data_IF_411833744086
#
_entry.id   IF_411833744086
#
_cell.length_a   1.000
_cell.length_b   1.000
_cell.length_c   1.000
_cell.angle_alpha   90.00
_cell.angle_beta   90.00
_cell.angle_gamma   90.00
#
_symmetry.space_group_name_H-M   'P 1'
#
loop_
_entity.id
_entity.type
_entity.pdbx_description
1 polymer ?
#
# COMPACT_ATOMS: atom_id res chain seq x y z
N UNK A 1 -69.43 -5.62 -71.22
CA UNK A 1 -71.07 -6.39 -70.72
C UNK A 1 -71.52 -5.31 -69.33
N UNK A 2 -72.81 -4.77 -69.02
CA UNK A 2 -72.76 -3.52 -68.08
C UNK A 2 -73.74 -4.14 -66.71
N UNK A 3 -73.82 -3.13 -66.32
CA UNK A 3 -74.80 -3.09 -65.36
C UNK A 3 -75.92 -4.00 -64.18
N UNK A 4 -76.47 -3.21 -63.07
CA UNK A 4 -76.88 -2.32 -62.42
C UNK A 4 -77.09 -1.79 -60.99
N UNK A 5 -77.61 -1.01 -60.21
CA UNK A 5 -78.24 -0.14 -59.08
C UNK A 5 -77.91 -0.57 -57.86
N UNK A 6 -77.78 0.20 -56.87
CA UNK A 6 -78.25 1.66 -56.96
C UNK A 6 -77.95 2.40 -55.36
N UNK A 7 -77.20 3.94 -55.04
CA UNK A 7 -78.18 4.55 -54.77
C UNK A 7 -79.40 4.69 -53.82
N UNK A 8 -79.06 5.87 -52.76
CA UNK A 8 -79.78 6.66 -52.02
C UNK A 8 -78.86 7.37 -51.20
N UNK A 9 -78.43 8.38 -51.27
CA UNK A 9 -79.47 9.60 -50.69
C UNK A 9 -79.40 9.95 -48.91
N UNK A 10 -78.31 10.57 -48.50
CA UNK A 10 -78.17 12.25 -48.50
C UNK A 10 -79.34 12.99 -47.26
N UNK A 11 -78.26 12.61 -46.02
CA UNK A 11 -78.67 13.20 -45.08
C UNK A 11 -77.53 14.36 -44.28
N UNK A 12 -78.38 15.60 -44.56
CA UNK A 12 -77.96 16.71 -44.00
C UNK A 12 -78.36 17.12 -42.30
N UNK A 13 -77.19 17.10 -41.53
CA UNK A 13 -77.23 18.10 -40.37
C UNK A 13 -75.91 18.17 -40.01
N UNK A 14 -75.83 20.17 -40.29
CA UNK A 14 -74.65 20.74 -39.58
C UNK A 14 -75.08 20.71 -37.98
N UNK A 15 -74.38 21.21 -37.15
CA UNK A 15 -74.46 22.21 -35.72
C UNK A 15 -74.29 21.22 -34.87
N UNK A 16 -73.11 20.66 -34.00
CA UNK A 16 -73.17 21.15 -32.83
C UNK A 16 -71.77 20.76 -31.94
N UNK A 17 -70.70 21.40 -32.14
CA UNK A 17 -70.33 22.46 -30.53
C UNK A 17 -70.39 21.15 -29.69
N UNK A 18 -70.05 20.82 -28.81
CA UNK A 18 -68.84 21.37 -27.63
C UNK A 18 -68.02 20.60 -27.14
N UNK A 19 -66.99 21.26 -26.86
CA UNK A 19 -65.36 20.99 -25.78
C UNK A 19 -66.20 19.93 -24.68
N UNK A 20 -65.52 19.39 -24.15
CA UNK A 20 -64.25 19.19 -22.89
C UNK A 20 -64.51 17.86 -22.52
N UNK A 21 -63.16 17.32 -23.43
CA UNK A 21 -62.51 16.68 -21.65
C UNK A 21 -60.97 16.89 -21.76
N UNK A 22 -60.28 17.26 -20.78
CA UNK A 22 -59.00 17.29 -20.83
C UNK A 22 -58.69 15.55 -20.99
N UNK A 23 -57.23 16.24 -21.33
CA UNK A 23 -55.77 15.13 -21.25
C UNK A 23 -54.66 15.89 -20.99
N UNK A 24 -54.00 15.02 -19.99
CA UNK A 24 -52.41 14.94 -19.80
C UNK A 24 -51.60 16.22 -19.10
N UNK A 25 -51.48 15.89 -18.17
CA UNK A 25 -50.29 16.06 -17.20
C UNK A 25 -48.83 16.10 -18.08
N UNK A 26 -48.19 17.00 -18.04
CA UNK A 26 -46.84 16.81 -18.72
C UNK A 26 -46.04 15.82 -17.55
N UNK A 27 -45.61 14.75 -17.83
CA UNK A 27 -44.67 13.79 -17.43
C UNK A 27 -43.46 14.16 -17.75
N UNK A 28 -42.61 15.28 -17.36
CA UNK A 28 -41.01 15.42 -17.86
C UNK A 28 -40.85 13.84 -17.24
N UNK A 29 -40.18 13.55 -18.13
CA UNK A 29 -39.31 12.43 -17.66
C UNK A 29 -37.65 12.84 -17.55
N UNK A 30 -37.37 13.25 -16.35
CA UNK A 30 -35.70 13.86 -16.19
C UNK A 30 -34.89 12.33 -16.26
N UNK A 31 -34.20 12.45 -17.54
CA UNK A 31 -33.27 12.01 -17.80
C UNK A 31 -32.25 11.59 -16.98
N UNK A 32 -32.39 10.77 -15.75
CA UNK A 32 -31.43 10.02 -15.12
C UNK A 32 -30.26 9.50 -15.70
N UNK A 33 -30.09 9.19 -16.68
CA UNK A 33 -28.71 8.39 -17.20
C UNK A 33 -27.98 8.39 -17.77
N UNK A 34 -27.89 9.92 -17.58
CA UNK A 34 -26.07 10.47 -18.08
C UNK A 34 -25.47 10.75 -16.86
N UNK A 35 -25.55 10.78 -15.69
CA UNK A 35 -24.99 10.74 -14.93
C UNK A 35 -24.07 9.36 -14.33
N UNK A 36 -24.90 8.26 -15.04
CA UNK A 36 -23.95 7.03 -14.80
C UNK A 36 -23.00 6.55 -15.41
N UNK A 37 -22.70 6.96 -16.56
CA UNK A 37 -21.46 7.02 -17.31
C UNK A 37 -20.36 7.40 -16.88
N UNK A 38 -20.43 8.61 -16.39
CA UNK A 38 -18.73 9.06 -15.92
C UNK A 38 -18.49 8.69 -14.80
N UNK A 39 -19.54 8.49 -13.77
CA UNK A 39 -19.12 7.53 -12.48
C UNK A 39 -18.39 6.38 -12.76
N UNK A 40 -18.92 6.10 -13.85
CA UNK A 40 -18.33 3.93 -13.82
C UNK A 40 -16.93 4.28 -14.40
N UNK A 41 -17.02 5.04 -15.36
CA UNK A 41 -15.46 5.94 -15.82
C UNK A 41 -14.17 5.98 -14.61
N UNK A 42 -15.11 7.01 -13.89
CA UNK A 42 -14.01 7.83 -13.03
C UNK A 42 -13.18 7.35 -11.54
N UNK A 43 -13.81 6.51 -11.79
CA UNK A 43 -13.73 5.31 -10.22
C UNK A 43 -12.43 4.61 -10.36
N UNK A 44 -12.73 3.61 -11.76
CA UNK A 44 -11.21 3.15 -12.28
C UNK A 44 -9.54 3.73 -11.88
N UNK A 45 -9.80 4.98 -12.24
CA UNK A 45 -8.53 5.74 -12.25
C UNK A 45 -8.53 6.82 -11.40
N UNK A 46 -9.17 6.66 -10.14
CA UNK A 46 -9.22 7.67 -9.07
C UNK A 46 -8.67 6.17 -8.38
N UNK A 47 -9.11 5.04 -8.20
CA UNK A 47 -8.21 3.86 -7.24
C UNK A 47 -6.70 3.18 -8.02
N UNK A 48 -6.44 3.67 -8.73
CA UNK A 48 -5.31 3.64 -9.67
C UNK A 48 -4.31 4.91 -9.29
N UNK A 49 -4.70 5.98 -9.15
CA UNK A 49 -3.77 6.82 -8.65
C UNK A 49 -3.70 6.99 -6.79
N UNK A 50 -4.94 6.63 -6.02
CA UNK A 50 -4.75 6.20 -4.73
C UNK A 50 -3.30 5.06 -4.92
N UNK A 51 -3.91 3.84 -5.48
CA UNK A 51 -3.06 3.21 -5.35
C UNK A 51 -1.11 3.06 -6.00
N UNK A 52 -1.11 3.99 -6.65
CA UNK A 52 -0.01 4.53 -7.55
C UNK A 52 0.94 5.60 -6.40
N UNK A 53 -0.19 6.05 -6.05
CA UNK A 53 0.36 7.41 -4.50
C UNK A 53 0.90 6.83 -3.48
N UNK A 54 -0.13 5.69 -2.99
CA UNK A 54 0.67 4.70 -1.95
C UNK A 54 1.56 4.11 -2.38
N UNK A 55 1.83 3.35 -3.97
CA UNK A 55 3.06 2.90 -3.88
C UNK A 55 4.33 3.67 -3.60
N UNK A 56 3.87 5.24 -4.48
CA UNK A 56 5.12 6.16 -4.08
C UNK A 56 5.55 6.61 -2.99
N UNK A 57 4.56 6.72 -1.95
CA UNK A 57 4.75 6.75 -0.57
C UNK A 57 5.39 6.08 0.20
N UNK A 58 5.58 4.46 -0.38
CA UNK A 58 6.10 3.55 -0.02
C UNK A 58 7.39 3.42 -0.15
N UNK A 59 8.09 3.60 -1.22
CA UNK A 59 9.09 3.93 -1.93
C UNK A 59 9.54 5.48 -1.35
N UNK A 60 9.23 6.17 -1.00
CA UNK A 60 9.98 7.42 -0.37
C UNK A 60 9.72 7.32 0.79
N UNK A 61 9.19 6.63 1.38
CA UNK A 61 9.68 6.58 3.04
C UNK A 61 10.85 5.94 3.70
N UNK A 62 11.86 6.58 3.99
CA UNK A 62 12.95 6.11 4.29
C UNK A 62 12.93 5.36 5.85
N UNK A 63 12.28 4.39 5.17
CA UNK A 63 12.93 2.83 5.38
C UNK A 63 13.95 3.09 7.02
N UNK A 64 13.55 2.92 8.06
CA UNK A 64 13.82 2.65 9.33
C UNK A 64 15.38 1.35 9.18
N UNK A 65 16.10 1.47 9.25
CA UNK A 65 17.59 0.29 9.90
C UNK A 65 16.68 -0.34 10.77
N UNK A 66 17.05 -2.04 10.61
CA UNK A 66 16.48 -3.28 11.77
C UNK A 66 16.94 -3.10 12.63
N UNK A 67 15.95 -2.71 13.69
CA UNK A 67 16.71 -3.14 15.64
C UNK A 67 16.34 -4.04 15.97
N UNK A 68 16.95 -4.38 16.60
CA UNK A 68 17.19 -5.91 17.32
C UNK A 68 17.04 -5.50 19.10
N UNK A 69 16.40 -6.05 19.47
CA UNK A 69 16.21 -5.65 21.30
C UNK A 69 16.77 -3.76 21.60
N UNK A 70 16.44 -2.86 20.97
CA UNK A 70 16.73 -1.77 20.86
C UNK A 70 18.13 -1.45 20.69
N UNK A 71 18.77 -2.14 20.00
CA UNK A 71 20.22 -2.17 19.57
C UNK A 71 19.96 -2.56 17.87
N UNK A 72 20.94 -0.95 17.40
CA UNK A 72 21.01 -0.95 15.74
C UNK A 72 21.87 -2.00 15.48
N UNK A 73 20.87 -2.97 13.86
CA UNK A 73 21.89 -3.47 13.29
C UNK A 73 22.48 -3.13 12.06
N UNK A 74 24.11 -3.39 12.40
CA UNK A 74 24.91 -2.23 11.15
C UNK A 74 25.20 -3.03 10.00
N UNK A 75 25.08 -2.86 8.78
CA UNK A 75 25.69 -3.25 7.27
C UNK A 75 24.59 -3.69 6.88
N UNK A 76 23.31 -3.47 6.54
CA UNK A 76 22.34 -3.37 5.65
C UNK A 76 22.46 -2.37 4.92
N UNK A 77 22.04 -2.45 3.25
CA UNK A 77 22.52 -1.57 2.31
C UNK A 77 21.08 -1.16 2.08
N UNK A 78 20.36 -1.98 2.36
CA UNK A 78 18.91 -1.50 1.86
C UNK A 78 17.78 -2.34 2.81
N UNK A 79 16.72 -2.05 3.09
CA UNK A 79 15.59 -2.64 3.86
C UNK A 79 15.45 -3.93 3.79
N UNK A 80 15.12 -4.32 2.30
CA UNK A 80 14.88 -5.70 1.38
C UNK A 80 16.10 -6.24 1.35
N UNK A 81 17.28 -6.64 1.56
CA UNK A 81 18.21 -7.10 1.93
C UNK A 81 18.18 -7.69 2.55
N UNK A 82 18.06 -9.35 2.29
CA UNK A 82 17.92 -10.16 3.21
C UNK A 82 19.29 -10.61 4.16
N UNK A 83 18.59 -10.97 5.08
CA UNK A 83 19.68 -10.88 6.06
C UNK A 83 20.96 -11.83 6.13
N UNK A 84 20.62 -13.03 4.96
CA UNK A 84 21.80 -14.19 4.50
C UNK A 84 22.69 -12.99 4.14
N UNK A 85 22.31 -12.54 2.77
CA UNK A 85 23.39 -11.13 2.11
C UNK A 85 24.55 -11.02 2.95
N UNK A 86 23.41 -9.65 4.31
CA UNK A 86 24.23 -9.51 5.38
C UNK A 86 25.41 -9.99 5.69
N UNK A 87 24.81 -11.18 5.96
CA UNK A 87 25.76 -12.34 7.17
C UNK A 87 26.79 -12.86 6.25
N UNK A 88 26.81 -12.91 5.01
CA UNK A 88 27.79 -13.26 3.84
C UNK A 88 28.85 -12.02 3.84
N UNK A 89 28.09 -11.08 3.70
CA UNK A 89 29.15 -9.82 3.32
C UNK A 89 30.09 -9.65 4.80
N UNK A 90 29.27 -10.10 6.00
CA UNK A 90 30.05 -10.75 7.28
C UNK A 90 31.22 -11.62 6.90
N UNK A 91 31.14 -12.89 6.30
CA UNK A 91 31.80 -13.71 6.08
C UNK A 91 32.93 -13.39 5.02
N UNK A 92 33.05 -12.69 4.57
CA UNK A 92 33.34 -12.39 3.33
C UNK A 92 34.47 -10.54 3.76
N UNK A 93 34.36 -9.88 4.79
CA UNK A 93 34.49 -8.96 4.74
C UNK A 93 34.40 -8.33 6.18
N UNK A 94 34.00 -8.97 7.32
CA UNK A 94 34.35 -8.51 8.80
C UNK A 94 35.15 -7.36 9.26
N UNK A 95 36.23 -7.43 8.76
CA UNK A 95 37.26 -6.52 9.07
C UNK A 95 36.46 -4.83 8.69
N UNK A 96 36.47 -5.04 7.44
CA UNK A 96 36.07 -3.56 6.81
C UNK A 96 34.28 -2.99 7.36
N UNK A 97 33.63 -3.89 7.76
CA UNK A 97 32.34 -3.86 8.28
C UNK A 97 32.40 -3.49 9.43
N UNK A 98 33.23 -4.18 10.53
CA UNK A 98 33.95 -3.46 12.11
C UNK A 98 34.30 -2.33 12.11
N UNK A 99 34.94 -2.26 10.73
CA UNK A 99 36.06 -0.83 11.07
C UNK A 99 34.89 0.46 10.65
N UNK A 100 33.85 0.33 9.77
CA UNK A 100 32.49 0.98 9.22
C UNK A 100 31.49 1.27 10.49
N UNK A 101 31.14 -0.02 10.75
CA UNK A 101 30.36 0.12 11.78
C UNK A 101 30.89 1.17 13.25
N UNK A 102 31.93 0.94 13.86
CA UNK A 102 33.00 2.21 14.71
C UNK A 102 33.22 2.70 14.31
N UNK A 103 33.16 3.05 13.10
CA UNK A 103 33.28 4.73 12.14
C UNK A 103 31.88 5.72 12.83
N UNK A 104 30.80 4.78 12.40
CA UNK A 104 29.40 5.41 12.13
C UNK A 104 28.54 5.61 14.02
N UNK A 105 28.92 4.63 14.16
CA UNK A 105 28.48 4.09 15.66
C UNK A 105 29.33 4.51 16.61
N UNK A 106 30.08 5.48 17.36
CA UNK A 106 30.69 5.55 18.80
C UNK A 106 30.51 5.16 19.72
N UNK A 107 29.44 5.75 19.91
CA UNK A 107 28.63 6.03 21.26
C UNK A 107 27.71 5.21 21.88
N UNK A 108 27.19 4.10 20.77
CA UNK A 108 25.90 3.22 20.86
C UNK A 108 26.45 1.93 20.85
N UNK A 109 26.64 0.70 21.59
CA UNK A 109 26.32 -0.96 20.91
C UNK A 109 25.83 -1.10 19.73
N UNK A 110 26.32 -1.82 18.75
CA UNK A 110 25.40 -1.86 17.75
C UNK A 110 25.84 -3.70 17.43
N UNK A 111 24.74 -4.26 16.56
CA UNK A 111 24.98 -5.50 15.99
C UNK A 111 25.24 -6.16 14.68
N UNK A 112 26.20 -7.17 14.36
CA UNK A 112 26.89 -7.67 13.52
C UNK A 112 25.78 -8.64 13.28
N UNK A 113 25.53 -8.59 12.02
CA UNK A 113 24.86 -10.30 11.87
C UNK A 113 25.88 -11.29 11.50
N UNK A 114 26.36 -12.03 12.05
CA UNK A 114 27.16 -13.86 11.49
C UNK A 114 26.24 -14.52 11.14
N UNK A 115 26.84 -15.87 10.66
CA UNK A 115 26.32 -17.05 10.19
C UNK A 115 25.64 -17.87 11.55
N UNK A 116 26.60 -17.62 13.18
CA UNK A 116 26.35 -18.42 14.00
C UNK A 116 26.89 -17.49 14.83
N UNK A 117 26.65 -17.31 15.86
CA UNK A 117 25.54 -16.60 16.88
C UNK A 117 26.05 -15.17 16.33
N UNK A 118 25.08 -13.65 16.77
CA UNK A 118 25.46 -12.63 16.03
C UNK A 118 26.62 -12.10 17.04
N UNK A 119 27.25 -10.95 16.42
CA UNK A 119 28.11 -10.34 17.06
C UNK A 119 27.73 -8.64 17.66
N UNK A 120 27.90 -8.70 19.21
CA UNK A 120 27.51 -7.40 19.62
C UNK A 120 28.86 -6.68 19.63
N UNK A 121 29.18 -5.45 18.63
CA UNK A 121 30.03 -4.99 19.19
C UNK A 121 30.02 -3.68 20.34
N UNK A 122 30.65 -3.45 21.80
CA UNK A 122 30.60 -3.02 22.40
C UNK A 122 31.94 -1.56 22.23
N UNK A 123 31.42 -0.41 22.53
CA UNK A 123 32.28 0.73 22.89
C UNK A 123 32.70 0.41 24.12
N UNK A 124 34.33 1.24 24.00
CA UNK A 124 35.49 1.08 24.97
C UNK A 124 34.93 1.45 26.10
N UNK A 125 33.99 1.92 26.11
CA UNK A 125 33.40 2.78 27.54
C UNK A 125 32.86 1.51 28.31
N UNK A 126 32.18 0.49 28.19
CA UNK A 126 31.65 -0.20 28.95
C UNK A 126 33.15 -1.38 29.61
N UNK A 127 34.00 -1.25 29.00
CA UNK A 127 35.60 -2.24 28.80
C UNK A 127 35.47 -2.55 30.79
N UNK A 128 35.27 -1.41 31.49
CA UNK A 128 35.39 -1.17 33.06
C UNK A 128 34.20 -2.59 33.77
N UNK A 129 32.90 -1.98 33.34
CA UNK A 129 31.84 -2.28 33.64
C UNK A 129 31.62 -3.59 33.32
N UNK A 130 32.17 -4.44 32.07
CA UNK A 130 32.81 -5.65 31.95
C UNK A 130 33.51 -6.53 32.72
N UNK A 131 34.66 -5.77 33.02
CA UNK A 131 35.27 -6.62 33.62
C UNK A 131 35.32 -6.92 35.37
N UNK A 132 34.35 -6.32 35.55
CA UNK A 132 33.42 -5.94 36.90
C UNK A 132 32.03 -8.00 37.11
N UNK A 133 32.31 -7.87 35.82
CA UNK A 133 31.08 -9.33 35.62
C UNK A 133 31.94 -10.42 35.61
N UNK A 134 31.04 -11.37 36.14
CA UNK A 134 32.23 -13.21 36.32
C UNK A 134 32.01 -13.56 35.18
N UNK A 135 32.86 -14.51 34.84
CA UNK A 135 33.52 -15.24 33.44
C UNK A 135 32.23 -16.02 33.14
N UNK A 136 31.16 -16.33 34.28
CA UNK A 136 29.90 -17.16 33.55
C UNK A 136 28.87 -16.31 33.11
N UNK A 137 28.80 -14.88 32.96
CA UNK A 137 28.31 -14.14 31.92
C UNK A 137 28.92 -13.74 30.39
N UNK A 138 30.17 -13.80 31.06
CA UNK A 138 30.95 -13.38 29.72
C UNK A 138 30.86 -14.24 28.65
N UNK A 139 31.40 -16.10 28.70
CA UNK A 139 31.64 -17.01 28.61
C UNK A 139 30.43 -17.57 27.80
N UNK A 140 30.22 -17.72 26.65
CA UNK A 140 28.80 -18.39 25.41
C UNK A 140 28.53 -19.48 26.43
N UNK A 141 29.60 -20.39 26.16
CA UNK A 141 28.97 -21.71 26.51
C UNK A 141 28.47 -22.02 28.04
N UNK A 142 28.96 -21.09 29.09
CA UNK A 142 28.31 -21.17 30.26
C UNK A 142 27.00 -20.28 30.52
N UNK A 143 26.80 -19.20 29.44
CA UNK A 143 25.80 -18.36 29.30
C UNK A 143 24.80 -19.04 28.96
N UNK A 144 24.90 -20.18 28.15
CA UNK A 144 23.53 -20.81 27.48
C UNK A 144 23.40 -22.16 28.49
N UNK A 145 24.11 -22.55 29.32
CA UNK A 145 23.86 -23.74 30.43
C UNK A 145 23.56 -23.64 31.53
N UNK A 146 22.11 -22.47 31.34
CA UNK A 146 21.21 -22.41 32.32
C UNK A 146 19.73 -22.54 31.98
#
# INVERSE_FOLDING_TARGET
MPCYLDRFGGVLSAAAYTIRLMPNIPSKCYSFSSGFSYVQAALPFLLFFFFSLSWLVALACPCRAPEEDGVPVYGYRSLLEPTFVLRARFAFGARSLIRAGRSHIKDRPFLLRRWCPDVMVLPIKYLEELRLKPGSQLSLVEAQAV
#
